data_IF_585462429272
#
_entry.id   IF_585462429272
#
_cell.length_a   1.000
_cell.length_b   1.000
_cell.length_c   1.000
_cell.angle_alpha   90.00
_cell.angle_beta   90.00
_cell.angle_gamma   90.00
#
_symmetry.space_group_name_H-M   'P 1'
#
loop_
_entity.id
_entity.type
_entity.pdbx_description
1 polymer ?
#
# COMPACT_ATOMS: atom_id res chain seq x y z
N UNK A 1 44.16 -20.35 -21.48
CA UNK A 1 43.68 -20.80 -20.20
C UNK A 1 43.16 -20.30 -19.36
N UNK A 2 41.88 -20.04 -19.16
CA UNK A 2 41.57 -19.04 -18.18
C UNK A 2 41.70 -19.33 -16.86
N UNK A 3 42.11 -18.74 -15.77
CA UNK A 3 42.06 -19.15 -14.48
C UNK A 3 40.93 -19.17 -13.95
N UNK A 4 40.63 -20.42 -13.25
CA UNK A 4 39.33 -20.82 -12.50
C UNK A 4 39.20 -19.99 -11.17
N UNK A 5 38.16 -19.69 -11.10
CA UNK A 5 37.66 -19.16 -9.76
C UNK A 5 38.04 -20.53 -8.75
N UNK A 6 38.99 -19.81 -7.58
CA UNK A 6 39.53 -20.51 -6.64
C UNK A 6 37.99 -20.82 -5.80
N UNK A 7 38.01 -22.14 -4.75
CA UNK A 7 37.08 -22.82 -3.89
C UNK A 7 37.05 -21.65 -2.70
N UNK A 8 38.46 -21.18 -2.64
CA UNK A 8 38.49 -20.28 -1.18
C UNK A 8 37.45 -18.54 -1.80
N UNK A 9 37.33 -18.22 -3.23
CA UNK A 9 36.71 -17.49 -3.49
C UNK A 9 35.17 -17.20 -3.71
N UNK A 10 34.77 -18.41 -3.89
CA UNK A 10 33.81 -19.71 -4.06
C UNK A 10 32.86 -18.73 -2.76
N UNK A 11 33.64 -19.89 -1.30
CA UNK A 11 33.66 -19.58 -0.04
C UNK A 11 32.94 -18.13 0.73
N UNK A 12 34.07 -17.56 -0.20
CA UNK A 12 33.81 -16.56 0.68
C UNK A 12 32.42 -15.26 -0.33
N UNK A 13 32.28 -15.65 -1.20
CA UNK A 13 30.98 -15.21 -2.17
C UNK A 13 29.82 -15.79 -1.37
N UNK A 14 29.97 -17.27 -1.29
CA UNK A 14 28.28 -17.83 -0.44
C UNK A 14 28.68 -17.59 1.15
N UNK A 15 29.88 -17.17 1.76
CA UNK A 15 29.35 -17.07 3.00
C UNK A 15 29.23 -15.67 3.54
N UNK A 16 29.07 -14.58 2.54
CA UNK A 16 28.54 -13.34 2.38
C UNK A 16 26.87 -13.02 2.24
N UNK A 17 26.46 -14.19 1.57
CA UNK A 17 24.84 -14.83 0.87
C UNK A 17 24.60 -15.44 2.15
N UNK A 18 25.26 -16.20 2.61
CA UNK A 18 24.82 -17.21 3.81
C UNK A 18 24.85 -16.34 5.27
N UNK A 19 25.55 -15.77 5.65
CA UNK A 19 25.53 -14.69 6.88
C UNK A 19 24.27 -14.02 6.65
N UNK A 20 23.84 -13.47 5.29
CA UNK A 20 22.52 -12.33 5.02
C UNK A 20 21.36 -12.96 5.63
N UNK A 21 21.53 -14.67 5.43
CA UNK A 21 20.20 -14.90 6.31
C UNK A 21 20.26 -15.62 7.80
N UNK A 22 21.14 -15.25 8.91
CA UNK A 22 20.99 -15.07 9.74
C UNK A 22 20.79 -14.36 10.81
N UNK A 23 20.77 -13.08 10.18
CA UNK A 23 20.18 -11.49 10.39
C UNK A 23 18.93 -11.33 10.21
N UNK A 24 18.39 -11.97 10.84
CA UNK A 24 16.09 -11.98 10.90
C UNK A 24 15.76 -10.17 10.79
N UNK A 25 15.94 -9.28 12.06
CA UNK A 25 15.02 -7.86 11.80
C UNK A 25 16.01 -7.01 10.93
N UNK A 26 17.30 -7.27 10.46
CA UNK A 26 17.51 -6.36 9.59
C UNK A 26 17.15 -6.40 7.62
N UNK A 27 16.38 -7.23 7.57
CA UNK A 27 16.03 -7.87 6.49
C UNK A 27 14.88 -6.48 5.62
N UNK A 28 13.97 -6.35 6.43
CA UNK A 28 12.71 -5.72 6.49
C UNK A 28 12.93 -4.36 6.63
N UNK A 29 13.81 -4.01 7.65
CA UNK A 29 14.36 -2.46 7.50
C UNK A 29 15.16 -1.76 6.20
N UNK A 30 16.05 -3.10 5.90
CA UNK A 30 17.03 -3.14 4.63
C UNK A 30 16.02 -3.09 3.48
N UNK A 31 14.73 -3.52 3.18
CA UNK A 31 13.54 -3.97 1.98
C UNK A 31 13.35 -2.43 2.01
N UNK A 32 12.64 -1.91 2.96
CA UNK A 32 11.95 -0.88 3.50
C UNK A 32 12.93 0.90 2.93
N UNK A 33 14.07 0.33 3.83
CA UNK A 33 15.29 1.65 3.63
C UNK A 33 15.81 1.52 1.47
N UNK A 34 15.46 0.73 1.11
CA UNK A 34 15.62 0.47 -0.27
C UNK A 34 14.38 0.46 -1.45
N UNK A 35 13.21 1.06 -0.88
CA UNK A 35 12.49 1.69 -1.42
C UNK A 35 12.79 1.96 -2.65
N UNK A 36 12.32 2.10 -4.07
CA UNK A 36 12.72 2.63 -5.04
C UNK A 36 12.18 3.69 -5.22
N UNK A 37 12.87 4.88 -5.78
CA UNK A 37 12.29 6.08 -6.39
C UNK A 37 11.41 6.53 -7.35
N UNK A 38 11.44 7.93 -7.79
CA UNK A 38 10.28 7.66 -9.06
C UNK A 38 11.49 7.44 -10.23
N UNK A 39 11.08 6.64 -11.59
CA UNK A 39 11.76 6.09 -12.23
C UNK A 39 12.57 4.76 -12.42
N UNK A 40 12.57 4.41 -10.97
CA UNK A 40 13.34 3.33 -10.27
C UNK A 40 11.86 1.83 -10.65
N UNK A 41 12.46 0.97 -10.95
CA UNK A 41 11.95 -0.42 -10.96
C UNK A 41 11.58 -0.81 -9.41
N UNK A 42 10.68 -1.49 -9.42
CA UNK A 42 9.98 -2.45 -8.45
C UNK A 42 10.62 -3.80 -8.09
N UNK A 43 9.82 -4.68 -7.30
CA UNK A 43 10.31 -5.95 -7.18
C UNK A 43 9.72 -6.88 -7.94
N UNK A 44 8.58 -6.44 -8.59
CA UNK A 44 7.55 -6.90 -9.77
C UNK A 44 6.85 -5.96 -10.36
N UNK A 45 6.56 -4.74 -10.96
CA UNK A 45 6.27 -3.84 -11.72
C UNK A 45 7.71 -3.10 -12.14
N UNK A 46 7.84 -2.54 -13.43
CA UNK A 46 8.91 -2.05 -13.58
C UNK A 46 8.56 -0.46 -13.64
N UNK A 47 9.86 0.37 -13.84
CA UNK A 47 9.46 1.41 -13.05
C UNK A 47 8.61 2.41 -13.95
N UNK A 48 7.84 2.01 -15.12
CA UNK A 48 7.01 3.15 -15.93
C UNK A 48 5.81 2.68 -15.23
N UNK A 49 5.65 1.29 -14.85
CA UNK A 49 4.30 0.91 -14.04
C UNK A 49 4.21 1.15 -12.50
N UNK A 50 5.35 1.02 -11.89
CA UNK A 50 5.31 1.49 -10.48
C UNK A 50 4.87 3.51 -10.23
N UNK A 51 6.01 4.29 -11.31
CA UNK A 51 5.13 5.48 -11.18
C UNK A 51 3.62 5.43 -11.70
N UNK A 52 3.14 5.11 -12.59
CA UNK A 52 1.90 4.85 -13.42
C UNK A 52 1.15 4.37 -11.79
N UNK A 53 1.56 3.76 -11.07
CA UNK A 53 0.44 2.93 -10.25
C UNK A 53 0.49 4.58 -8.86
N UNK A 54 1.65 4.75 -8.42
CA UNK A 54 1.80 5.87 -7.78
C UNK A 54 0.99 7.17 -8.12
N UNK A 55 0.51 7.16 -9.68
CA UNK A 55 -0.52 8.84 -9.81
C UNK A 55 -1.50 8.17 -9.80
N UNK A 56 -2.29 6.74 -9.83
CA UNK A 56 -3.24 5.99 -9.40
C UNK A 56 -3.56 6.32 -8.14
N UNK A 57 -2.77 5.62 -6.88
CA UNK A 57 -2.60 5.86 -5.79
C UNK A 57 -2.99 7.08 -4.97
N UNK A 58 -2.51 8.01 -5.78
CA UNK A 58 -2.65 9.27 -5.37
C UNK A 58 -3.96 10.43 -5.58
N UNK A 59 -4.20 9.55 -6.86
CA UNK A 59 -5.89 10.28 -6.64
C UNK A 59 -7.36 8.70 -5.98
N UNK A 60 -6.54 7.65 -5.13
CA UNK A 60 -7.56 7.46 -4.40
C UNK A 60 -7.49 7.97 -2.74
N UNK A 61 -6.22 8.48 -2.74
CA UNK A 61 -5.89 8.83 -1.22
C UNK A 61 -5.03 10.51 -1.60
N UNK A 62 -5.08 11.62 -1.84
CA UNK A 62 -4.62 12.51 -2.37
C UNK A 62 -3.49 13.00 -1.04
N UNK A 63 -2.49 13.38 -1.14
CA UNK A 63 -1.55 14.04 -0.12
C UNK A 63 -1.08 15.44 -0.53
N UNK A 64 0.10 16.03 -0.54
CA UNK A 64 0.66 17.51 -0.53
C UNK A 64 1.07 17.14 -2.29
N UNK A 65 0.70 18.19 -2.92
CA UNK A 65 0.15 19.30 -2.58
C UNK A 65 -1.74 19.67 -2.33
N UNK A 66 -1.73 18.96 -2.94
CA UNK A 66 -3.35 18.73 -3.01
C UNK A 66 -4.38 18.26 -1.81
N UNK A 67 -3.68 17.90 -1.04
CA UNK A 67 -4.23 17.73 0.39
C UNK A 67 -3.13 18.18 1.37
N UNK A 68 -3.26 19.02 2.38
CA UNK A 68 -1.81 19.13 3.58
C UNK A 68 -1.64 18.18 4.28
N UNK A 69 -2.61 17.18 4.22
CA UNK A 69 -2.63 16.19 5.05
C UNK A 69 -1.69 14.47 4.31
N UNK A 70 -0.86 13.71 4.90
CA UNK A 70 -0.18 12.98 4.01
C UNK A 70 -1.06 12.06 3.46
N UNK A 71 -0.91 11.45 1.84
CA UNK A 71 -1.32 10.73 1.19
C UNK A 71 -0.70 9.44 0.83
N UNK A 72 -1.23 8.65 -0.14
CA UNK A 72 -0.65 7.46 -0.78
C UNK A 72 0.85 7.35 -0.90
N UNK A 73 1.41 8.57 -1.60
CA UNK A 73 2.86 8.42 -1.89
C UNK A 73 3.26 9.12 -0.11
N UNK A 74 2.88 9.43 0.44
CA UNK A 74 4.18 9.39 2.01
C UNK A 74 3.79 8.59 2.56
N UNK A 75 2.75 7.77 2.27
CA UNK A 75 2.57 6.76 3.10
C UNK A 75 3.24 5.47 2.00
N UNK A 76 4.10 5.24 1.02
CA UNK A 76 4.79 4.44 0.15
C UNK A 76 3.91 2.97 -0.14
N UNK A 77 2.14 3.45 -0.45
CA UNK A 77 1.25 2.86 -0.72
C UNK A 77 1.41 1.82 -2.14
N UNK A 78 2.64 2.41 -3.13
CA UNK A 78 2.44 1.93 -4.38
C UNK A 78 3.67 1.02 -4.39
N UNK A 79 4.42 1.08 -3.64
CA UNK A 79 5.37 0.41 -3.25
C UNK A 79 5.14 -0.85 -2.18
N UNK A 80 3.97 -0.86 -1.43
CA UNK A 80 3.70 -1.94 -0.62
C UNK A 80 2.74 -2.65 -1.58
N UNK A 81 2.12 -2.30 -2.42
CA UNK A 81 1.52 -3.65 -3.23
C UNK A 81 2.35 -3.79 -4.71
N UNK A 82 3.21 -3.60 -4.94
CA UNK A 82 4.71 -3.55 -5.43
C UNK A 82 5.02 -4.98 -4.68
N UNK A 83 5.33 -4.79 -3.31
CA UNK A 83 5.95 -5.86 -2.54
C UNK A 83 4.56 -6.89 -2.13
N UNK A 84 3.72 -6.69 -2.17
CA UNK A 84 2.42 -8.01 -2.71
C UNK A 84 2.67 -8.63 -3.75
N UNK A 85 2.62 -7.73 -4.72
CA UNK A 85 2.52 -8.60 -6.37
C UNK A 85 4.31 -9.59 -6.05
N UNK A 86 5.11 -9.11 -5.46
CA UNK A 86 6.51 -9.79 -5.41
C UNK A 86 6.61 -10.98 -4.27
N UNK A 87 5.13 -10.49 -3.74
CA UNK A 87 5.33 -11.37 -2.02
C UNK A 87 6.56 -13.00 -2.52
N UNK A 88 6.18 -14.02 -3.37
CA UNK A 88 6.55 -15.26 -3.60
C UNK A 88 7.69 -15.35 -4.21
N UNK A 89 8.33 -14.19 -4.64
CA UNK A 89 10.18 -14.08 -4.84
C UNK A 89 10.95 -13.82 -3.84
N UNK A 90 10.29 -13.54 -2.34
CA UNK A 90 11.29 -13.64 -1.18
C UNK A 90 11.26 -15.12 -1.06
N UNK A 91 12.46 -15.52 -0.31
CA UNK A 91 12.76 -17.24 0.67
C UNK A 91 11.69 -17.36 1.69
N UNK A 92 10.87 -16.53 2.31
CA UNK A 92 9.92 -16.40 3.42
C UNK A 92 8.96 -14.94 2.48
N UNK A 93 7.91 -15.72 2.04
CA UNK A 93 6.89 -14.89 1.62
C UNK A 93 6.57 -13.56 2.68
N UNK A 94 6.30 -12.56 2.23
CA UNK A 94 5.74 -11.02 3.35
C UNK A 94 3.96 -11.43 2.86
N UNK A 95 3.46 -12.29 3.46
CA UNK A 95 2.08 -12.92 3.42
C UNK A 95 1.23 -12.23 4.88
N UNK A 96 2.26 -13.07 6.07
CA UNK A 96 1.44 -12.80 7.40
C UNK A 96 3.00 -12.57 8.35
N UNK A 97 3.00 -11.42 8.87
CA UNK A 97 3.83 -10.93 9.90
C UNK A 97 3.30 -11.53 10.82
N UNK A 98 4.43 -10.83 11.50
CA UNK A 98 4.85 -11.85 12.64
C UNK A 98 4.18 -12.05 13.81
N UNK A 99 4.40 -12.10 15.18
CA UNK A 99 3.77 -11.58 16.35
C UNK A 99 3.91 -12.45 17.88
N UNK A 100 3.60 -11.42 18.77
CA UNK A 100 2.35 -11.28 19.31
C UNK A 100 2.85 -9.32 19.33
N UNK A 101 3.74 -8.66 19.45
CA UNK A 101 3.91 -7.66 19.28
C UNK A 101 4.32 -6.90 18.43
N UNK A 102 4.65 -5.46 18.50
CA UNK A 102 5.03 -5.03 17.49
C UNK A 102 6.33 -3.42 18.94
N UNK A 103 7.50 -3.40 18.49
CA UNK A 103 8.14 -2.34 19.46
C UNK A 103 7.45 -1.36 20.00
N UNK A 104 6.21 -0.97 19.19
CA UNK A 104 5.91 0.62 19.64
C UNK A 104 5.23 0.73 20.76
N UNK A 105 5.07 -0.20 21.33
CA UNK A 105 4.41 -0.31 22.73
C UNK A 105 4.73 -0.47 23.76
N UNK A 106 5.92 -0.62 24.09
CA UNK A 106 6.77 -1.39 25.07
C UNK A 106 7.16 -2.71 24.89
N UNK A 107 6.99 -3.04 23.57
CA UNK A 107 7.88 -4.81 23.60
C UNK A 107 9.36 -4.22 23.57
N UNK A 108 10.25 -5.21 24.08
CA UNK A 108 11.64 -5.26 23.56
C UNK A 108 12.03 -5.54 22.32
N UNK A 109 11.10 -6.04 21.28
CA UNK A 109 11.24 -6.47 20.24
C UNK A 109 10.34 -6.35 19.11
N UNK A 110 10.44 -6.29 17.23
CA UNK A 110 9.46 -6.08 16.87
C UNK A 110 9.25 -7.28 16.47
N UNK A 111 8.00 -8.32 17.09
CA UNK A 111 7.64 -9.76 15.95
C UNK A 111 6.94 -9.71 14.65
N UNK A 112 6.44 -8.31 14.72
CA UNK A 112 5.79 -7.89 13.01
C UNK A 112 6.76 -8.09 11.91
N UNK A 113 7.94 -7.24 12.23
CA UNK A 113 9.00 -7.50 11.62
C UNK A 113 9.31 -9.26 11.14
N UNK A 114 9.20 -10.00 11.40
CA UNK A 114 9.74 -11.48 11.66
C UNK A 114 8.24 -12.61 10.60
N UNK A 115 8.09 -12.25 9.40
CA UNK A 115 7.29 -12.66 8.59
C UNK A 115 7.03 -14.58 9.00
N UNK A 116 6.10 -14.97 8.66
CA UNK A 116 5.61 -16.52 8.98
C UNK A 116 5.77 -17.43 8.25
N UNK A 117 6.41 -18.37 8.38
CA UNK A 117 6.07 -19.53 7.19
C UNK A 117 4.63 -19.91 7.13
N UNK A 118 4.29 -19.70 5.70
CA UNK A 118 2.67 -20.63 5.09
C UNK A 118 3.04 -21.59 4.80
N UNK A 119 1.60 -22.59 5.28
CA UNK A 119 1.89 -24.16 5.28
C UNK A 119 1.39 -23.70 3.76
N UNK A 120 1.23 -25.55 3.47
CA UNK A 120 0.96 -25.61 2.24
C UNK A 120 -0.83 -25.06 1.56
N UNK A 121 -1.45 -24.94 2.33
CA UNK A 121 -2.64 -25.12 2.07
C UNK A 121 -2.81 -23.21 1.65
N UNK A 122 -1.96 -22.29 2.71
CA UNK A 122 -2.34 -21.24 2.90
C UNK A 122 -1.63 -20.26 1.83
N UNK A 123 -0.48 -21.09 1.22
CA UNK A 123 0.63 -20.58 0.01
C UNK A 123 -0.35 -20.99 -1.20
N UNK A 124 -0.72 -22.15 -1.51
CA UNK A 124 -2.16 -22.47 -2.44
C UNK A 124 -2.99 -21.13 -2.72
N UNK A 125 -3.62 -21.03 -1.41
CA UNK A 125 -4.94 -19.97 -1.43
C UNK A 125 -3.53 -18.40 -2.50
N UNK A 126 -2.90 -18.12 -1.48
CA UNK A 126 -2.31 -16.79 -1.88
C UNK A 126 -1.30 -17.10 -2.96
N UNK A 127 -0.71 -17.98 -3.38
CA UNK A 127 -0.78 -17.65 -5.63
C UNK A 127 -1.24 -17.98 -5.60
N UNK A 128 -2.85 -18.49 -5.91
CA UNK A 128 -3.92 -18.40 -6.40
C UNK A 128 -4.41 -16.77 -6.54
N UNK A 129 -4.51 -15.96 -5.52
CA UNK A 129 -4.46 -14.79 -5.13
C UNK A 129 -3.85 -13.96 -6.29
N UNK A 130 -2.55 -13.97 -5.90
CA UNK A 130 -1.45 -13.14 -6.07
C UNK A 130 -1.27 -13.68 -7.66
N UNK A 131 -0.61 -14.53 -8.15
CA UNK A 131 -0.12 -15.26 -9.15
C UNK A 131 -1.50 -15.85 -10.23
N UNK A 132 -2.55 -15.80 -9.98
CA UNK A 132 -3.83 -16.84 -10.70
C UNK A 132 -3.36 -18.21 -10.67
N UNK A 133 -4.35 -18.59 -11.73
CA UNK A 133 -4.35 -20.02 -11.93
C UNK A 133 -3.32 -20.76 -12.58
N UNK A 134 -2.85 -20.22 -14.03
CA UNK A 134 -1.74 -20.14 -14.57
C UNK A 134 -2.04 -21.88 -15.73
N UNK A 135 -3.78 -21.92 -15.52
CA UNK A 135 -4.01 -23.76 -16.11
C UNK A 135 -3.49 -24.57 -14.86
N UNK A 136 -2.76 -24.51 -13.81
CA UNK A 136 -2.37 -25.07 -12.86
C UNK A 136 -3.86 -26.02 -12.57
N UNK A 137 -4.00 -27.50 -12.60
CA UNK A 137 -5.06 -28.64 -12.43
C UNK A 137 -5.59 -27.89 -10.87
N UNK A 138 -4.34 -28.15 -10.09
CA UNK A 138 -4.55 -27.80 -8.37
C UNK A 138 -5.06 -26.59 -8.01
N UNK A 139 -4.82 -25.25 -8.74
CA UNK A 139 -5.06 -23.86 -8.68
C UNK A 139 -7.25 -23.95 -9.29
N UNK A 140 -7.30 -24.63 -9.97
CA UNK A 140 -8.30 -24.66 -10.62
C UNK A 140 -9.59 -25.25 -10.68
N UNK A 141 -9.64 -25.93 -9.47
CA UNK A 141 -10.32 -26.78 -8.76
C UNK A 141 -11.69 -25.93 -8.58
N UNK A 142 -12.19 -24.70 -8.74
CA UNK A 142 -13.19 -23.90 -8.77
C UNK A 142 -13.34 -23.08 -10.16
N UNK A 143 -12.32 -23.21 -10.87
CA UNK A 143 -12.12 -22.43 -12.00
C UNK A 143 -11.01 -21.75 -12.33
N UNK A 144 -10.66 -21.34 -13.06
CA UNK A 144 -9.58 -20.14 -13.95
C UNK A 144 -9.31 -19.05 -12.76
N UNK A 145 -8.63 -18.65 -12.20
CA UNK A 145 -8.55 -17.63 -11.22
C UNK A 145 -7.53 -16.41 -11.85
N UNK A 146 -8.02 -15.39 -12.70
CA UNK A 146 -7.02 -13.91 -12.90
C UNK A 146 -6.24 -13.51 -11.49
N UNK A 147 -4.95 -13.49 -11.67
CA UNK A 147 -4.52 -13.27 -10.28
C UNK A 147 -4.12 -11.85 -10.12
N UNK A 148 -3.90 -11.05 -8.83
CA UNK A 148 -3.40 -9.73 -9.09
C UNK A 148 -2.60 -9.41 -9.54
N UNK A 149 -1.21 -10.14 -10.08
CA UNK A 149 -0.27 -9.97 -11.03
C UNK A 149 -0.29 -9.66 -12.09
N UNK A 150 -1.71 -10.17 -12.79
CA UNK A 150 -1.88 -10.14 -14.33
C UNK A 150 -3.17 -8.79 -14.15
N UNK A 151 -3.89 -9.00 -13.22
CA UNK A 151 -5.03 -7.76 -12.83
C UNK A 151 -3.69 -6.55 -13.03
N UNK A 152 -3.13 -5.99 -11.94
CA UNK A 152 -1.65 -5.38 -12.33
C UNK A 152 -1.74 -4.79 -13.39
N UNK A 153 -0.48 -5.41 -14.33
CA UNK A 153 -0.04 -5.62 -15.99
C UNK A 153 -1.10 -5.00 -16.70
N UNK A 154 -2.19 -5.95 -16.81
CA UNK A 154 -3.15 -5.40 -17.81
C UNK A 154 -3.75 -4.01 -17.28
N UNK A 155 -3.73 -4.11 -16.18
CA UNK A 155 -4.96 -2.75 -15.74
C UNK A 155 -4.25 -1.67 -16.11
N UNK A 156 -2.75 -1.76 -15.76
CA UNK A 156 -1.85 -0.45 -16.14
C UNK A 156 -1.26 -0.27 -17.19
N UNK A 157 -1.29 -1.38 -17.90
CA UNK A 157 -1.38 -1.25 -19.50
C UNK A 157 -2.49 -0.29 -20.31
N UNK A 158 -3.95 -1.06 -19.98
CA UNK A 158 -4.84 -0.26 -20.85
C UNK A 158 -5.00 1.07 -20.28
N UNK A 159 -4.84 1.22 -18.71
CA UNK A 159 -5.08 2.96 -17.90
C UNK A 159 -4.07 3.94 -18.85
N UNK A 160 -2.83 3.69 -19.98
CA UNK A 160 -1.69 4.06 -20.06
C UNK A 160 -2.68 4.42 -21.84
N UNK A 161 -3.04 3.13 -22.01
CA UNK A 161 -3.77 3.00 -23.76
C UNK A 161 -4.63 4.43 -23.65
N UNK A 162 -5.26 4.02 -22.44
CA UNK A 162 -6.68 4.87 -22.54
C UNK A 162 -6.25 6.65 -22.53
N UNK A 163 -5.14 6.58 -21.85
CA UNK A 163 -4.82 8.04 -21.57
C UNK A 163 -4.06 8.10 -22.77
N UNK A 164 -3.29 7.75 -23.38
CA UNK A 164 -2.93 7.96 -24.61
C UNK A 164 -3.89 8.18 -25.96
N UNK A 165 -5.15 8.01 -26.05
CA UNK A 165 -6.25 8.00 -26.88
C UNK A 165 -6.74 9.30 -25.96
N UNK A 166 -7.11 9.44 -25.27
CA UNK A 166 -8.04 10.61 -25.21
C UNK A 166 -6.91 12.06 -24.73
N UNK A 167 -5.46 11.89 -24.50
CA UNK A 167 -4.53 12.70 -24.07
C UNK A 167 -3.38 12.89 -24.84
N UNK A 168 -3.00 11.91 -25.23
CA UNK A 168 -1.68 11.81 -26.08
C UNK A 168 -0.88 11.71 -25.07
N UNK A 169 -0.56 11.59 -24.07
CA UNK A 169 0.47 11.11 -23.29
C UNK A 169 -0.34 9.76 -21.85
N UNK A 170 1.05 9.54 -21.35
CA UNK A 170 0.56 8.56 -20.25
C UNK A 170 0.16 8.74 -19.18
N UNK A 171 -1.12 7.97 -18.64
CA UNK A 171 -1.41 8.36 -17.19
C UNK A 171 -1.04 8.97 -16.21
N UNK A 172 0.42 8.90 -15.90
CA UNK A 172 1.21 9.36 -14.83
C UNK A 172 1.55 11.05 -15.34
N UNK A 173 1.64 11.31 -16.45
CA UNK A 173 2.01 12.54 -16.91
C UNK A 173 0.69 13.26 -17.43
N UNK A 174 -0.60 13.42 -17.77
CA UNK A 174 -1.76 13.84 -18.08
C UNK A 174 -2.33 14.59 -16.15
N UNK A 175 -2.66 16.39 -16.77
CA UNK A 175 -3.72 16.63 -15.30
C UNK A 175 -4.46 15.86 -14.18
N UNK A 176 -4.21 16.08 -13.43
CA UNK A 176 -4.97 15.08 -11.84
C UNK A 176 -6.39 15.28 -12.39
N UNK A 177 -7.13 16.07 -12.96
CA UNK A 177 -8.62 15.78 -13.38
C UNK A 177 -8.71 14.90 -14.77
N UNK A 178 -7.88 14.54 -15.21
CA UNK A 178 -7.66 13.92 -16.80
C UNK A 178 -7.92 12.60 -16.01
N UNK A 179 -6.68 12.12 -14.86
CA UNK A 179 -6.73 11.13 -14.21
C UNK A 179 -7.82 10.50 -13.81
N UNK A 180 -8.58 11.72 -12.85
CA UNK A 180 -9.95 11.32 -12.38
C UNK A 180 -10.69 10.60 -13.38
N UNK A 181 -11.09 11.57 -14.60
CA UNK A 181 -11.97 10.83 -15.54
C UNK A 181 -11.61 9.32 -15.74
N UNK A 182 -10.56 9.10 -16.17
CA UNK A 182 -10.31 7.77 -16.56
C UNK A 182 -10.66 6.83 -15.81
N UNK A 183 -10.29 7.26 -14.31
CA UNK A 183 -10.48 5.82 -13.23
C UNK A 183 -11.78 5.58 -12.79
N UNK A 184 -12.27 7.07 -12.51
CA UNK A 184 -13.99 7.23 -12.89
C UNK A 184 -14.94 6.25 -13.51
N UNK A 185 -14.76 6.19 -14.97
CA UNK A 185 -15.23 6.06 -16.03
C UNK A 185 -15.56 4.23 -16.07
N UNK A 186 -17.20 4.05 -15.50
CA UNK A 186 -17.83 2.97 -15.07
C UNK A 186 -18.18 2.47 -16.29
N UNK A 187 -17.94 2.65 -17.63
CA UNK A 187 -18.18 1.66 -18.68
C UNK A 187 -17.12 0.90 -19.02
N UNK A 188 -16.11 0.60 -18.81
CA UNK A 188 -14.65 -0.31 -19.12
C UNK A 188 -14.49 -0.85 -17.86
N UNK A 189 -15.09 -2.46 -18.21
CA UNK A 189 -15.61 -3.29 -17.19
C UNK A 189 -13.78 -3.57 -16.89
N UNK A 190 -13.42 -3.80 -17.66
CA UNK A 190 -11.55 -4.08 -17.42
C UNK A 190 -10.67 -3.51 -16.57
N UNK A 191 -10.91 -2.27 -16.79
CA UNK A 191 -10.45 -0.92 -16.05
C UNK A 191 -10.66 -0.93 -14.67
N UNK A 192 -12.03 -1.10 -14.43
CA UNK A 192 -12.87 -1.43 -13.31
C UNK A 192 -12.39 -2.57 -12.27
N UNK A 193 -11.95 -3.37 -13.07
CA UNK A 193 -11.15 -4.94 -12.18
C UNK A 193 -10.29 -4.39 -11.77
N UNK A 194 -9.20 -3.89 -12.40
CA UNK A 194 -8.24 -3.45 -11.83
C UNK A 194 -8.21 -1.79 -10.99
N UNK A 195 -9.04 -0.67 -11.10
CA UNK A 195 -9.12 0.09 -10.31
C UNK A 195 -9.95 -0.63 -8.92
N UNK A 196 -10.68 -1.50 -9.00
CA UNK A 196 -11.16 -2.02 -7.22
C UNK A 196 -10.28 -2.99 -6.45
N UNK A 197 -9.20 -3.51 -7.34
CA UNK A 197 -8.18 -4.21 -6.64
C UNK A 197 -7.06 -2.98 -6.31
N UNK A 198 -6.76 -2.14 -6.80
CA UNK A 198 -6.01 -0.98 -6.36
C UNK A 198 -6.52 -0.32 -5.41
N UNK A 199 -8.09 0.14 -5.05
CA UNK A 199 -8.16 0.86 -4.45
C UNK A 199 -8.37 0.13 -2.94
N UNK A 200 -8.75 -1.51 -2.88
CA UNK A 200 -8.38 -2.20 -2.11
C UNK A 200 -7.11 -2.53 -1.48
N UNK A 201 -6.56 -2.68 -2.11
CA UNK A 201 -4.94 -2.69 -1.70
C UNK A 201 -4.10 -1.61 -0.94
N UNK A 202 -4.85 -0.44 -1.59
CA UNK A 202 -4.38 1.06 -1.48
C UNK A 202 -4.77 1.36 0.07
N UNK A 203 -5.66 1.08 0.46
CA UNK A 203 -6.82 1.08 1.74
C UNK A 203 -5.82 0.04 2.79
N UNK A 204 -5.45 -1.19 1.83
CA UNK A 204 -4.90 -2.10 3.03
C UNK A 204 -3.50 -1.62 3.69
N UNK A 205 -2.63 -0.99 2.51
CA UNK A 205 -1.38 -0.36 2.55
C UNK A 205 -1.13 0.80 3.21
N UNK A 206 -1.96 1.88 2.97
CA UNK A 206 -2.36 3.33 4.11
C UNK A 206 -2.57 2.95 5.28
N UNK A 207 -3.66 2.21 5.79
CA UNK A 207 -3.91 2.25 7.22
C UNK A 207 -3.63 0.36 7.78
N UNK A 208 -2.94 -0.18 7.09
CA UNK A 208 -2.00 -1.40 7.97
C UNK A 208 -1.01 -1.23 8.44
N UNK A 209 -0.04 -2.23 9.40
CA UNK A 209 1.23 -2.49 9.57
C UNK A 209 2.15 -1.81 8.76
N UNK A 210 3.13 -1.22 8.98
CA UNK A 210 4.43 -0.24 8.03
C UNK A 210 4.77 -1.60 7.49
N UNK A 211 5.03 -2.65 8.14
CA UNK A 211 5.72 -3.82 7.88
C UNK A 211 5.19 -4.68 6.83
N UNK A 212 4.55 -4.17 5.98
CA UNK A 212 4.15 -4.57 5.18
C UNK A 212 4.20 -3.79 3.79
N UNK A 213 5.09 -2.55 4.24
CA UNK A 213 6.14 -1.60 3.19
C UNK A 213 4.82 -0.16 2.97
N UNK A 214 3.71 -0.79 3.27
CA UNK A 214 3.10 1.35 3.19
C UNK A 214 2.43 1.60 4.71
N UNK A 215 1.92 2.41 5.10
CA UNK A 215 1.78 3.35 6.23
C UNK A 215 2.98 4.06 6.85
N UNK A 216 4.40 3.54 5.66
CA UNK A 216 5.42 4.72 5.90
C UNK A 216 5.41 5.44 7.20
N UNK A 217 6.57 5.75 8.10
CA UNK A 217 6.33 6.79 9.40
C UNK A 217 4.91 6.70 10.25
N UNK A 218 3.99 5.67 9.75
CA UNK A 218 2.73 5.80 10.67
C UNK A 218 2.07 6.90 10.27
N UNK A 219 2.21 7.60 8.96
CA UNK A 219 1.62 8.62 8.26
C UNK A 219 -0.01 8.14 7.94
N UNK A 220 -0.63 7.22 8.37
CA UNK A 220 -2.04 6.97 8.05
C UNK A 220 -2.50 6.77 9.35
N UNK A 221 -1.76 5.85 10.44
CA UNK A 221 -2.32 6.18 11.64
C UNK A 221 -2.32 6.95 12.86
N UNK A 222 -1.10 7.69 12.06
CA UNK A 222 -0.94 9.70 12.88
C UNK A 222 -1.97 10.37 12.25
N UNK A 223 -2.44 10.24 11.13
CA UNK A 223 -3.27 11.45 10.38
C UNK A 223 -4.90 10.65 11.05
N UNK A 224 -4.83 9.27 10.81
CA UNK A 224 -6.41 8.90 11.42
C UNK A 224 -6.38 9.25 12.98
N UNK A 225 -5.25 9.74 13.44
CA UNK A 225 -5.33 9.66 15.13
C UNK A 225 -5.71 8.12 15.97
N UNK A 226 -5.02 7.31 14.96
CA UNK A 226 -5.48 5.92 15.64
C UNK A 226 -3.75 5.54 15.75
N UNK A 227 -4.04 4.93 17.33
CA UNK A 227 -2.82 4.74 18.48
C UNK A 227 -1.98 4.18 18.02
N UNK A 228 -1.38 3.36 16.82
CA UNK A 228 -0.90 1.97 16.53
C UNK A 228 -0.91 0.92 17.59
N UNK A 229 -0.43 -0.36 17.31
CA UNK A 229 -0.44 -1.52 18.30
C UNK A 229 -0.35 -1.11 19.80
N UNK A 230 -1.15 -1.64 20.32
CA UNK A 230 -0.91 -0.76 22.19
C UNK A 230 -0.12 -2.00 22.99
N UNK A 231 0.15 -3.18 22.51
CA UNK A 231 0.38 -4.17 23.20
C UNK A 231 2.16 -4.31 23.18
N UNK A 232 2.69 -4.61 24.34
CA UNK A 232 1.90 -5.41 25.68
C UNK A 232 1.51 -4.42 26.40
N UNK A 233 1.43 -2.79 26.73
CA UNK A 233 1.63 -1.93 27.45
C UNK A 233 -0.16 -2.27 27.78
N UNK A 234 -1.05 -2.43 26.63
CA UNK A 234 -2.64 -2.21 26.42
C UNK A 234 -3.46 -0.66 27.15
N UNK A 235 -4.31 -0.87 27.04
CA UNK A 235 -5.27 0.15 27.63
C UNK A 235 -5.50 0.41 29.00
N UNK A 236 -4.88 1.59 30.10
CA UNK A 236 -5.36 2.06 31.35
C UNK A 236 -7.10 2.03 31.29
N UNK A 237 -7.59 1.69 32.45
CA UNK A 237 -8.93 1.91 32.98
C UNK A 237 -9.64 3.33 32.58
N UNK A 238 -8.64 4.25 32.67
CA UNK A 238 -8.75 5.89 32.33
C UNK A 238 -8.74 5.94 30.31
N UNK A 239 -8.27 5.28 29.91
CA UNK A 239 -8.19 5.55 28.71
C UNK A 239 -9.52 4.66 27.85
N UNK A 240 -10.10 3.21 28.68
CA UNK A 240 -11.21 2.97 28.20
C UNK A 240 -12.64 3.39 28.71
N UNK A 241 -12.55 4.34 29.96
CA UNK A 241 -13.72 4.30 30.86
C UNK A 241 -14.16 6.48 30.20
N UNK A 242 -13.09 6.71 29.70
CA UNK A 242 -13.13 7.84 29.80
C UNK A 242 -13.84 8.28 28.06
N UNK A 243 -14.81 9.06 27.66
CA UNK A 243 -15.26 9.39 26.45
C UNK A 243 -14.17 10.10 25.36
N UNK A 244 -13.63 9.41 24.37
CA UNK A 244 -12.38 9.87 23.49
C UNK A 244 -12.44 11.83 23.43
N UNK A 245 -11.07 12.28 22.79
CA UNK A 245 -11.69 13.27 22.83
C UNK A 245 -12.46 13.91 21.87
N UNK A 246 -12.61 13.08 20.82
CA UNK A 246 -14.04 13.51 19.90
C UNK A 246 -15.35 13.12 20.00
N UNK A 247 -15.88 12.91 21.61
CA UNK A 247 -17.45 13.09 22.52
C UNK A 247 -17.58 14.63 22.12
N UNK A 248 -16.98 15.44 21.45
CA UNK A 248 -18.01 16.73 20.98
C UNK A 248 -19.34 16.36 20.48
N UNK A 249 -20.19 16.83 21.31
CA UNK A 249 -22.11 16.38 20.72
C UNK A 249 -21.95 16.98 19.19
N UNK A 250 -22.29 15.96 18.37
CA UNK A 250 -22.92 16.55 17.20
C UNK A 250 -23.21 17.82 16.77
N UNK A 251 -22.62 18.96 17.03
CA UNK A 251 -23.15 20.45 16.62
C UNK A 251 -23.67 20.42 15.44
N UNK A 252 -24.74 21.67 15.98
CA UNK A 252 -25.61 22.08 14.01
C UNK A 252 -24.19 22.30 13.71
N UNK A 253 -23.34 22.85 13.79
CA UNK A 253 -21.97 23.26 12.74
C UNK A 253 -21.71 21.75 11.90
N UNK A 254 -21.38 20.44 12.75
CA UNK A 254 -20.88 19.34 12.13
C UNK A 254 -22.31 18.89 11.40
N UNK A 255 -23.40 18.93 11.62
CA UNK A 255 -24.79 18.69 10.83
C UNK A 255 -24.21 19.57 9.33
N UNK A 256 -24.03 20.68 9.64
CA UNK A 256 -23.75 21.85 8.40
C UNK A 256 -22.71 21.65 7.36
N UNK A 257 -21.48 20.68 8.26
CA UNK A 257 -20.45 20.68 7.25
C UNK A 257 -20.49 18.73 7.06
N UNK A 258 -21.12 17.91 7.44
CA UNK A 258 -22.02 16.78 6.51
C UNK A 258 -23.00 17.15 5.45
N UNK A 259 -23.91 18.31 5.48
CA UNK A 259 -24.76 18.22 4.14
C UNK A 259 -23.99 18.72 3.32
N UNK A 260 -22.47 19.22 3.33
CA UNK A 260 -21.63 19.26 2.33
C UNK A 260 -21.05 18.34 1.30
N UNK A 261 -21.19 17.12 2.44
CA UNK A 261 -21.24 15.80 1.46
C UNK A 261 -22.22 15.02 0.52
N UNK A 262 -23.34 15.40 1.10
CA UNK A 262 -24.62 15.13 -0.04
C UNK A 262 -24.35 15.54 -1.26
N UNK A 263 -24.07 15.83 -1.89
CA UNK A 263 -23.65 16.14 -2.84
C UNK A 263 -22.75 14.96 -3.35
N UNK A 264 -21.66 14.75 -2.84
CA UNK A 264 -20.97 13.56 -3.11
C UNK A 264 -21.81 12.08 -2.81
N UNK A 265 -22.64 11.76 -1.94
CA UNK A 265 -23.47 10.92 -1.83
C UNK A 265 -24.52 10.83 -2.88
N UNK A 266 -24.52 11.86 -3.55
CA UNK A 266 -25.46 12.36 -4.53
C UNK A 266 -24.93 11.88 -6.05
N UNK A 267 -23.64 11.40 -5.98
CA UNK A 267 -23.01 11.40 -7.19
C UNK A 267 -22.46 12.91 -7.92
N UNK A 268 -22.31 13.95 -7.49
CA UNK A 268 -22.21 15.43 -7.29
C UNK A 268 -20.76 15.35 -6.93
N UNK A 269 -19.79 16.55 -7.07
CA UNK A 269 -18.59 16.96 -6.60
C UNK A 269 -18.72 17.97 -5.66
N UNK A 270 -18.06 17.53 -4.16
CA UNK A 270 -18.37 17.90 -2.83
C UNK A 270 -17.56 19.63 -3.04
N UNK A 271 -17.96 20.37 -2.49
CA UNK A 271 -17.33 21.57 -2.53
C UNK A 271 -15.79 21.86 -2.27
N UNK A 272 -14.90 22.43 -2.91
CA UNK A 272 -13.57 23.10 -2.77
C UNK A 272 -13.11 24.01 -2.22
N UNK A 273 -14.01 24.81 -0.92
CA UNK A 273 -13.81 26.13 -0.48
C UNK A 273 -13.46 25.58 1.03
N UNK A 274 -12.03 26.01 0.79
CA UNK A 274 -10.87 25.83 2.43
C UNK A 274 -11.89 25.86 3.18
N UNK A 275 -12.87 25.10 4.11
CA UNK A 275 -13.54 25.40 5.04
C UNK A 275 -13.06 25.87 6.35
N UNK A 276 -11.60 24.95 6.46
CA UNK A 276 -10.92 24.54 8.03
C UNK A 276 -9.89 25.89 8.23
N UNK A 277 -10.20 27.02 7.26
CA UNK A 277 -9.05 28.55 7.05
C UNK A 277 -9.87 29.18 8.33
N UNK A 278 -9.16 28.66 9.59
CA UNK A 278 -10.03 30.07 10.32
C UNK A 278 -10.19 28.78 11.85
N UNK A 279 -9.83 27.64 11.62
CA UNK A 279 -10.68 26.64 12.77
C UNK A 279 -8.87 26.94 14.02
N UNK A 280 -9.48 26.97 15.21
CA UNK A 280 -8.42 27.01 16.56
C UNK A 280 -7.56 25.60 16.89
N UNK A 281 -6.45 25.94 16.43
CA UNK A 281 -5.37 24.56 16.13
C UNK A 281 -4.95 24.64 15.40
N UNK A 282 -5.12 25.10 13.72
CA UNK A 282 -4.35 24.79 12.43
C UNK A 282 -3.49 26.82 12.28
N UNK A 283 -2.39 26.53 12.33
CA UNK A 283 -1.59 27.67 11.95
C UNK A 283 -1.49 28.17 10.70
N UNK A 284 -1.89 29.72 10.47
CA UNK A 284 -2.32 30.22 8.98
C UNK A 284 -0.67 30.47 8.99
N UNK A 285 -0.47 29.91 7.15
CA UNK A 285 0.32 30.44 6.47
C UNK A 285 -0.34 31.36 4.73
#
# INVERSE_FOLDING_TARGET
>A
MPAGVGRRAFLQAAGALGLLALVRPRRLEALMASAPGPGQGGRFLTAHELDTLRAVTARFIPGPPDDPDPGALEAGVAEAIDLLLAAFTFAQPLIHAGGPFSDRAGATHDDFADFVPLDAHAELGWRIRIEGSLGIPQREFAGPVTGLQEIYRSGLAHLDERSQQAFGADFKDVPGPAQDLLLSDQTDGDLQTFVGAALANTLEAMYGPPEYGGNRDLVGWGYSRWPGDLQPRGSTDAEVSTPGPDTESITGALLDDLQRFLPALSGRRASRTQFWLGRSGIPRS
#
